data_IF_226878469965
#
_entry.id   IF_226878469965
#
_cell.length_a   1.000
_cell.length_b   1.000
_cell.length_c   1.000
_cell.angle_alpha   90.00
_cell.angle_beta   90.00
_cell.angle_gamma   90.00
#
_symmetry.space_group_name_H-M   'P 1'
#
loop_
_entity.id
_entity.type
_entity.pdbx_description
1 polymer ?
#
# COMPACT_ATOMS: atom_id res chain seq x y z
N UNK A 1 -34.16 30.68 -50.68
CA UNK A 1 -34.36 29.23 -50.03
C UNK A 1 -35.03 28.95 -49.06
N UNK A 2 -36.18 28.00 -49.83
CA UNK A 2 -37.29 27.81 -48.64
C UNK A 2 -37.07 27.22 -47.27
N UNK A 3 -38.03 27.55 -46.31
CA UNK A 3 -37.54 26.73 -45.29
C UNK A 3 -38.43 25.12 -45.25
N UNK A 4 -37.59 24.48 -44.26
CA UNK A 4 -38.60 23.24 -43.32
C UNK A 4 -38.16 23.01 -42.18
N UNK A 5 -39.07 22.91 -41.18
CA UNK A 5 -39.18 22.74 -39.55
C UNK A 5 -39.85 21.21 -40.17
N UNK A 6 -40.05 20.61 -39.17
CA UNK A 6 -40.94 19.62 -38.77
C UNK A 6 -40.87 19.17 -37.11
N UNK A 7 -42.32 20.04 -36.58
CA UNK A 7 -43.30 19.79 -35.31
C UNK A 7 -43.75 18.50 -35.67
N UNK A 8 -43.63 17.62 -34.55
CA UNK A 8 -44.83 16.75 -34.18
C UNK A 8 -45.75 16.61 -33.19
N UNK A 9 -46.51 16.71 -32.92
CA UNK A 9 -47.49 16.88 -31.92
C UNK A 9 -47.73 15.46 -31.17
N UNK A 10 -47.76 16.12 -29.63
CA UNK A 10 -48.46 15.07 -28.64
C UNK A 10 -49.88 15.26 -28.54
N UNK A 11 -50.63 14.02 -28.66
CA UNK A 11 -51.60 13.65 -27.72
C UNK A 11 -52.69 12.70 -28.49
N UNK A 12 -53.35 12.19 -27.23
CA UNK A 12 -54.52 11.43 -27.37
C UNK A 12 -54.80 10.09 -27.25
N UNK A 13 -54.24 9.05 -26.69
CA UNK A 13 -55.51 8.18 -26.51
C UNK A 13 -55.61 7.57 -24.73
N UNK A 14 -56.76 8.27 -24.42
CA UNK A 14 -57.36 8.03 -23.03
C UNK A 14 -57.88 6.77 -22.58
N UNK A 15 -57.98 5.58 -21.89
CA UNK A 15 -58.98 4.79 -21.31
C UNK A 15 -58.46 3.80 -20.26
N UNK A 16 -58.65 4.16 -19.05
CA UNK A 16 -59.91 3.07 -17.94
C UNK A 16 -58.72 2.70 -17.19
N UNK A 17 -58.58 2.78 -15.89
CA UNK A 17 -58.40 1.79 -14.57
C UNK A 17 -59.69 1.31 -14.86
N UNK A 18 -59.00 -0.25 -13.28
CA UNK A 18 -60.17 -0.46 -12.93
C UNK A 18 -59.52 -0.76 -11.82
N UNK A 19 -60.14 -0.09 -10.85
CA UNK A 19 -60.16 -0.09 -9.34
C UNK A 19 -60.63 -1.82 -8.53
N UNK A 20 -60.53 -2.92 -8.42
CA UNK A 20 -60.78 -3.87 -7.63
C UNK A 20 -60.47 -3.71 -6.33
N UNK A 21 -61.34 -3.85 -4.81
CA UNK A 21 -60.81 -3.56 -3.90
C UNK A 21 -60.87 -5.65 -3.89
N UNK A 22 -60.01 -5.57 -2.49
CA UNK A 22 -59.85 -6.69 -1.92
C UNK A 22 -59.44 -6.56 -0.13
N UNK A 23 -60.23 -6.35 0.35
CA UNK A 23 -60.36 -6.37 1.67
C UNK A 23 -60.82 -7.28 2.77
N UNK A 24 -60.67 -7.74 3.96
CA UNK A 24 -59.85 -8.65 4.36
C UNK A 24 -60.06 -10.30 4.97
N UNK A 25 -59.06 -10.80 5.56
CA UNK A 25 -59.74 -12.00 5.98
C UNK A 25 -58.76 -12.41 7.34
N UNK A 26 -59.75 -11.85 8.38
CA UNK A 26 -59.14 -12.31 9.79
C UNK A 26 -58.80 -13.94 10.11
N UNK A 27 -58.61 -14.13 10.07
CA UNK A 27 -57.79 -15.96 11.07
C UNK A 27 -57.07 -15.36 12.63
N UNK A 28 -57.97 -15.33 13.27
CA UNK A 28 -57.33 -15.14 15.15
C UNK A 28 -57.12 -16.45 15.10
N UNK A 29 -56.12 -17.33 15.73
CA UNK A 29 -55.97 -17.78 16.83
C UNK A 29 -54.63 -17.36 17.89
N UNK A 30 -55.14 -17.24 18.92
CA UNK A 30 -54.26 -17.04 19.87
C UNK A 30 -53.98 -18.94 20.38
N UNK A 31 -52.32 -18.45 20.70
CA UNK A 31 -51.80 -19.47 21.46
C UNK A 31 -50.80 -18.65 22.96
N UNK A 32 -51.23 -18.90 24.34
CA UNK A 32 -50.76 -18.39 25.00
C UNK A 32 -49.26 -19.62 25.30
N UNK A 33 -48.23 -18.85 25.33
CA UNK A 33 -46.94 -19.54 26.23
C UNK A 33 -46.50 -18.12 27.02
N UNK A 34 -46.69 -18.03 28.08
CA UNK A 34 -45.54 -17.16 28.99
C UNK A 34 -44.15 -18.18 29.22
N UNK A 35 -42.98 -17.24 28.86
CA UNK A 35 -41.80 -17.12 30.05
C UNK A 35 -40.61 -17.01 29.18
N UNK A 36 -40.16 -16.12 30.32
CA UNK A 36 -38.40 -15.89 31.08
C UNK A 36 -37.69 -15.85 29.77
N UNK A 37 -36.77 -14.83 30.00
CA UNK A 37 -35.35 -14.43 29.81
C UNK A 37 -34.66 -14.99 28.54
N UNK A 38 -34.53 -14.31 27.85
CA UNK A 38 -33.04 -15.11 26.63
C UNK A 38 -32.65 -13.99 25.67
N UNK A 39 -31.63 -13.41 26.36
CA UNK A 39 -30.99 -12.56 25.99
C UNK A 39 -30.36 -11.70 24.95
N UNK A 40 -30.66 -10.35 24.65
CA UNK A 40 -30.49 -9.42 23.99
C UNK A 40 -28.81 -9.74 23.70
N UNK A 41 -28.84 -10.15 22.23
CA UNK A 41 -28.35 -10.24 21.50
C UNK A 41 -29.29 -9.63 19.89
N UNK A 42 -28.49 -9.10 19.15
CA UNK A 42 -28.97 -8.23 17.97
C UNK A 42 -29.88 -7.09 17.87
N UNK A 43 -28.96 -6.31 18.37
CA UNK A 43 -29.46 -4.70 17.86
C UNK A 43 -28.26 -4.25 17.03
N UNK A 44 -28.55 -4.88 15.82
CA UNK A 44 -28.08 -4.75 14.72
C UNK A 44 -29.09 -3.84 14.24
N UNK A 45 -29.00 -2.80 15.09
CA UNK A 45 -29.68 -1.32 13.87
C UNK A 45 -29.74 -1.38 12.46
N UNK A 46 -31.25 -2.07 12.09
CA UNK A 46 -31.66 -2.61 10.77
C UNK A 46 -31.49 -0.92 10.06
N UNK A 47 -30.76 -0.94 9.03
CA UNK A 47 -30.44 0.67 8.16
C UNK A 47 -31.21 0.77 7.04
N UNK A 48 -32.26 2.25 7.15
CA UNK A 48 -33.48 1.86 6.51
C UNK A 48 -33.26 1.86 5.13
N UNK A 49 -34.03 2.04 4.06
CA UNK A 49 -34.30 1.50 2.81
C UNK A 49 -33.59 3.18 2.06
N UNK A 50 -34.16 4.40 3.13
CA UNK A 50 -33.26 5.28 2.04
C UNK A 50 -32.15 5.61 2.76
N UNK A 51 -31.69 5.18 4.02
CA UNK A 51 -30.19 5.68 4.66
C UNK A 51 -29.16 4.36 3.57
N UNK A 52 -30.22 3.35 3.32
CA UNK A 52 -28.72 2.62 2.22
C UNK A 52 -28.75 3.17 1.17
N UNK A 53 -29.74 4.04 0.00
CA UNK A 53 -30.04 4.41 -0.44
C UNK A 53 -28.39 5.68 -0.86
N UNK A 54 -28.69 6.62 0.43
CA UNK A 54 -27.74 7.18 0.45
C UNK A 54 -26.38 7.42 0.87
N UNK A 55 -26.16 6.30 1.70
CA UNK A 55 -25.05 5.25 1.65
C UNK A 55 -24.12 5.18 0.36
N UNK A 56 -24.92 4.68 -0.49
CA UNK A 56 -24.68 4.17 -1.70
C UNK A 56 -24.36 5.36 -2.96
N UNK A 57 -25.03 6.40 -2.29
CA UNK A 57 -24.86 7.67 -2.89
C UNK A 57 -23.58 7.92 -2.53
N UNK A 58 -23.22 8.43 -1.40
CA UNK A 58 -21.79 9.19 -0.66
C UNK A 58 -20.76 7.85 -1.14
N UNK A 59 -20.91 6.57 -0.77
CA UNK A 59 -19.48 5.76 -1.03
C UNK A 59 -19.37 6.10 -2.85
N UNK A 60 -20.62 6.43 -3.89
CA UNK A 60 -19.74 6.90 -5.22
C UNK A 60 -19.15 7.77 -5.25
N UNK A 61 -19.39 8.74 -4.49
CA UNK A 61 -18.84 10.12 -4.54
C UNK A 61 -16.95 9.86 -3.61
N UNK A 62 -17.02 8.61 -2.65
CA UNK A 62 -15.77 8.75 -2.34
C UNK A 62 -15.17 7.59 -3.47
N UNK A 63 -15.90 7.20 -3.99
CA UNK A 63 -14.92 6.09 -5.47
C UNK A 63 -14.45 6.94 -6.28
N UNK A 64 -14.94 7.66 -6.88
CA UNK A 64 -14.77 9.08 -7.95
C UNK A 64 -13.49 9.50 -6.85
N UNK A 65 -13.72 10.30 -5.71
CA UNK A 65 -12.84 11.02 -5.51
C UNK A 65 -11.05 9.86 -5.24
N UNK A 66 -11.55 8.66 -4.77
CA UNK A 66 -10.35 8.27 -4.66
C UNK A 66 -9.97 7.74 -6.15
N UNK A 67 -9.93 8.32 -6.97
CA UNK A 67 -9.73 7.59 -8.71
C UNK A 67 -9.26 9.32 -9.08
N UNK A 68 -9.69 10.12 -8.59
CA UNK A 68 -9.19 11.67 -8.83
C UNK A 68 -8.09 11.74 -9.07
N UNK A 69 -7.04 11.52 -8.36
CA UNK A 69 -6.05 11.78 -8.48
C UNK A 69 -4.93 11.03 -9.83
N UNK A 70 -5.20 9.60 -9.86
CA UNK A 70 -5.20 9.04 -11.00
C UNK A 70 -5.59 9.91 -12.53
N UNK A 71 -6.84 10.51 -12.40
CA UNK A 71 -7.36 11.26 -13.44
C UNK A 71 -7.23 12.43 -13.69
N UNK A 72 -7.00 13.10 -12.63
CA UNK A 72 -5.66 14.53 -12.66
C UNK A 72 -4.06 13.74 -13.18
N UNK A 73 -3.68 13.12 -12.91
CA UNK A 73 -2.18 13.01 -13.44
C UNK A 73 -2.32 12.52 -14.58
N UNK A 74 -3.15 11.72 -15.12
CA UNK A 74 -3.15 11.28 -16.53
C UNK A 74 -3.53 12.55 -17.74
N UNK A 75 -4.36 13.30 -17.49
CA UNK A 75 -4.84 14.77 -17.88
C UNK A 75 -3.66 15.33 -17.65
N UNK A 76 -2.77 15.50 -17.23
CA UNK A 76 -1.60 16.60 -16.83
C UNK A 76 -0.79 16.15 -17.48
N UNK A 77 -0.14 14.46 -17.78
CA UNK A 77 0.90 14.17 -18.43
C UNK A 77 0.19 14.50 -20.04
N UNK A 78 -0.93 14.46 -20.44
CA UNK A 78 -1.32 14.63 -21.80
C UNK A 78 -1.16 16.22 -21.98
N UNK A 79 -1.39 16.94 -21.07
CA UNK A 79 -1.00 18.46 -21.42
C UNK A 79 -0.14 18.24 -21.70
N UNK A 80 0.88 17.90 -20.79
CA UNK A 80 2.66 18.27 -21.20
C UNK A 80 2.98 17.57 -22.05
N UNK A 81 2.45 16.56 -22.50
CA UNK A 81 2.91 15.87 -23.79
C UNK A 81 3.14 15.99 -24.95
N UNK A 82 1.52 16.57 -25.68
CA UNK A 82 0.64 17.37 -26.49
C UNK A 82 1.49 19.14 -26.47
N UNK A 83 1.89 19.48 -25.03
CA UNK A 83 2.34 20.83 -24.82
C UNK A 83 1.48 21.64 -25.71
N UNK A 84 -0.10 21.65 -24.56
CA UNK A 84 -1.13 22.24 -24.78
C UNK A 84 -1.06 23.68 -23.39
N UNK A 85 -0.30 23.70 -23.10
CA UNK A 85 -0.02 25.16 -22.83
C UNK A 85 0.46 26.13 -23.58
N UNK A 86 0.99 25.67 -24.40
CA UNK A 86 2.10 26.65 -25.34
C UNK A 86 1.61 27.78 -26.01
N UNK A 87 -0.06 28.39 -25.36
CA UNK A 87 -0.57 29.23 -25.86
C UNK A 87 -0.61 30.39 -25.61
N UNK A 88 -0.23 30.17 -24.27
CA UNK A 88 -0.37 30.98 -22.76
C UNK A 88 0.69 30.81 -22.31
N UNK A 89 1.12 30.10 -21.77
CA UNK A 89 2.22 29.67 -20.90
C UNK A 89 3.51 29.26 -21.23
N UNK A 90 5.09 29.79 -21.09
CA UNK A 90 6.59 29.85 -21.58
C UNK A 90 7.04 28.19 -21.13
N UNK A 91 6.42 27.53 -19.90
CA UNK A 91 6.53 26.04 -19.95
C UNK A 91 4.86 25.46 -19.00
N UNK A 92 5.17 23.97 -18.93
CA UNK A 92 4.51 23.49 -18.23
C UNK A 92 4.55 23.86 -16.50
N UNK A 93 5.45 23.92 -15.98
CA UNK A 93 5.80 24.67 -14.67
C UNK A 93 4.80 25.78 -14.23
N UNK A 94 5.00 27.54 -15.26
CA UNK A 94 4.25 28.09 -15.09
C UNK A 94 2.84 27.89 -15.75
N UNK A 95 2.60 27.34 -16.23
CA UNK A 95 1.12 26.37 -16.17
C UNK A 95 -0.03 26.15 -15.12
N UNK A 96 1.32 24.84 -14.32
CA UNK A 96 0.96 24.09 -13.35
C UNK A 96 0.45 25.44 -12.11
N UNK A 97 1.45 26.30 -11.79
CA UNK A 97 1.16 26.91 -10.82
C UNK A 97 0.21 28.29 -10.99
N UNK A 98 -0.19 28.93 -12.38
CA UNK A 98 -0.95 30.12 -12.59
C UNK A 98 -2.25 29.44 -12.71
N UNK A 99 -2.31 28.38 -13.37
CA UNK A 99 -3.59 27.72 -13.90
C UNK A 99 -4.40 26.96 -12.78
N UNK A 100 -3.81 26.29 -11.98
CA UNK A 100 -3.78 25.02 -10.88
C UNK A 100 -3.34 25.86 -9.55
N UNK A 101 -2.88 26.66 -8.92
CA UNK A 101 -2.16 26.81 -8.04
C UNK A 101 -1.29 25.97 -7.86
N UNK A 102 -0.99 24.46 -8.40
CA UNK A 102 -0.14 23.64 -8.25
C UNK A 102 1.24 24.05 -8.29
N UNK A 103 1.91 23.41 -7.04
CA UNK A 103 3.44 23.54 -7.25
C UNK A 103 4.10 22.50 -8.76
N UNK A 104 5.36 23.17 -9.19
CA UNK A 104 5.78 22.19 -10.23
C UNK A 104 6.07 20.36 -9.81
N UNK A 105 6.48 20.40 -8.30
CA UNK A 105 6.94 18.91 -7.65
C UNK A 105 5.90 17.72 -7.35
N UNK A 106 3.87 18.94 -7.37
CA UNK A 106 3.14 17.94 -6.62
C UNK A 106 2.36 18.06 -8.27
N UNK A 107 3.02 18.82 -9.63
CA UNK A 107 2.37 18.22 -10.62
C UNK A 107 2.81 17.17 -11.24
N UNK A 108 4.41 16.91 -11.01
CA UNK A 108 5.21 15.66 -11.71
C UNK A 108 4.68 14.06 -10.80
N UNK A 109 4.92 14.74 -9.21
CA UNK A 109 4.20 12.97 -8.34
C UNK A 109 3.00 12.88 -8.91
N UNK A 110 2.26 13.86 -9.37
CA UNK A 110 0.65 13.21 -9.91
C UNK A 110 1.00 12.27 -11.26
N UNK A 111 1.44 12.35 -11.85
CA UNK A 111 1.82 12.64 -13.24
C UNK A 111 2.62 10.93 -12.92
N UNK A 112 3.65 11.20 -12.19
CA UNK A 112 4.40 9.92 -11.70
C UNK A 112 3.54 8.60 -11.39
N UNK A 113 2.21 9.31 -10.22
CA UNK A 113 2.05 8.07 -9.45
C UNK A 113 0.70 7.72 -10.34
N UNK A 114 0.08 8.34 -11.01
CA UNK A 114 -0.90 8.28 -11.87
C UNK A 114 0.36 6.75 -12.58
N UNK A 115 1.20 7.31 -13.66
CA UNK A 115 1.52 6.06 -14.11
C UNK A 115 1.95 4.70 -13.39
N UNK A 116 2.43 4.70 -12.40
CA UNK A 116 2.65 3.48 -11.24
C UNK A 116 1.35 2.65 -11.32
N UNK A 117 -0.27 3.65 -10.86
CA UNK A 117 -1.42 2.96 -10.32
C UNK A 117 -1.49 2.79 -12.06
N UNK A 118 -1.49 3.27 -13.31
CA UNK A 118 -1.69 2.20 -14.42
C UNK A 118 -0.95 0.71 -14.84
N UNK A 119 0.57 1.12 -13.96
CA UNK A 119 1.07 -0.66 -14.24
C UNK A 119 0.76 -1.59 -13.01
N UNK A 120 0.14 -1.06 -11.66
CA UNK A 120 -0.53 -2.04 -10.50
C UNK A 120 -1.92 -2.51 -11.01
N UNK A 121 -2.45 -1.82 -12.09
CA UNK A 121 -3.82 -1.81 -11.93
C UNK A 121 -4.31 -3.17 -12.95
N UNK A 122 -3.62 -3.47 -13.82
CA UNK A 122 -3.54 -4.79 -15.15
C UNK A 122 -3.15 -5.93 -13.88
N UNK A 123 -3.13 -6.08 -12.33
CA UNK A 123 -2.78 -7.32 -11.43
C UNK A 123 -2.53 -7.22 -10.47
N UNK A 124 -3.33 -6.17 -9.67
CA UNK A 124 -3.48 -6.31 -8.52
C UNK A 124 -5.40 -5.93 -7.89
N UNK A 125 -5.47 -6.87 -7.10
CA UNK A 125 -7.02 -6.56 -6.65
C UNK A 125 -7.17 -5.63 -5.55
N UNK A 126 -6.27 -5.29 -5.23
CA UNK A 126 -6.71 -3.77 -4.59
C UNK A 126 -5.78 -2.74 -5.31
N UNK A 127 -6.35 -1.25 -5.39
CA UNK A 127 -5.54 -0.64 -6.04
C UNK A 127 -5.06 0.26 -5.42
N UNK A 128 -4.62 1.43 -5.39
CA UNK A 128 -3.94 2.69 -4.66
C UNK A 128 -5.28 3.40 -4.51
N UNK A 129 -5.35 3.80 -3.22
CA UNK A 129 -6.25 5.02 -3.02
C UNK A 129 -5.92 5.81 -3.32
N UNK A 130 -4.63 6.42 -3.27
CA UNK A 130 -4.19 7.64 -3.20
C UNK A 130 -2.44 8.02 -3.70
N UNK A 131 -2.18 9.14 -4.45
CA UNK A 131 -1.18 9.46 -4.55
C UNK A 131 0.17 8.81 -3.98
N UNK A 132 -0.04 8.96 -2.77
CA UNK A 132 1.22 8.99 -1.62
C UNK A 132 1.52 7.12 -1.16
N UNK A 133 0.32 6.18 -1.82
CA UNK A 133 0.33 4.76 -1.60
C UNK A 133 1.56 4.71 -2.85
N UNK A 134 0.93 5.02 -3.66
CA UNK A 134 1.89 4.81 -5.56
C UNK A 134 3.32 5.88 -5.67
N UNK A 135 3.51 6.58 -4.78
CA UNK A 135 5.17 7.34 -5.20
C UNK A 135 5.73 6.12 -4.93
N UNK A 136 5.72 5.83 -3.61
CA UNK A 136 7.08 5.17 -2.89
C UNK A 136 7.26 4.25 -4.55
N UNK A 137 6.65 3.73 -5.31
CA UNK A 137 7.01 2.64 -6.20
C UNK A 137 7.88 3.11 -7.43
N UNK A 138 7.37 4.69 -7.82
CA UNK A 138 7.88 5.49 -8.54
C UNK A 138 9.15 5.24 -9.53
N UNK A 139 10.40 4.59 -8.31
CA UNK A 139 11.84 4.24 -7.73
C UNK A 139 11.97 3.26 -8.53
N UNK A 140 10.44 2.40 -8.60
CA UNK A 140 11.16 1.08 -9.37
C UNK A 140 10.92 0.61 -10.77
N UNK A 141 11.53 -0.07 -11.05
CA UNK A 141 11.33 -0.17 -13.04
C UNK A 141 9.85 -0.86 -13.30
N UNK A 142 8.85 -0.47 -14.02
CA UNK A 142 7.43 -1.07 -14.23
C UNK A 142 7.28 -2.16 -13.91
N UNK A 143 7.73 -3.43 -14.08
CA UNK A 143 7.48 -4.57 -13.93
C UNK A 143 7.94 -5.24 -12.23
N UNK A 144 8.64 -4.45 -11.27
CA UNK A 144 9.01 -4.81 -10.43
C UNK A 144 7.84 -3.71 -9.32
N UNK A 145 7.25 -2.75 -9.88
CA UNK A 145 5.94 -2.10 -9.34
C UNK A 145 4.90 -2.63 -8.87
N UNK A 146 4.47 -3.67 -9.80
CA UNK A 146 3.24 -4.79 -9.98
C UNK A 146 4.02 -5.32 -8.48
N UNK A 147 4.92 -5.80 -8.61
CA UNK A 147 5.11 -7.04 -7.45
C UNK A 147 5.25 -6.55 -5.89
N UNK A 148 5.79 -5.40 -6.30
CA UNK A 148 5.95 -4.66 -5.02
C UNK A 148 5.34 -4.30 -4.38
N UNK A 149 4.32 -4.07 -5.36
CA UNK A 149 2.60 -3.89 -4.73
C UNK A 149 1.77 -4.56 -3.81
N UNK A 150 2.22 -6.21 -5.08
CA UNK A 150 1.31 -7.24 -4.69
C UNK A 150 1.85 -7.53 -2.72
N UNK A 151 3.50 -7.51 -2.67
CA UNK A 151 4.24 -7.64 -1.40
C UNK A 151 3.48 -6.64 -0.36
N UNK A 152 3.44 -5.71 -0.99
CA UNK A 152 3.11 -4.64 0.34
C UNK A 152 1.50 -4.64 0.88
N UNK A 153 0.61 -5.43 -0.37
CA UNK A 153 -0.78 -5.89 -0.15
C UNK A 153 -1.18 -6.64 0.91
N UNK A 154 -0.24 -8.08 0.55
CA UNK A 154 0.15 -9.03 1.43
C UNK A 154 0.63 -8.94 2.70
N UNK A 155 1.70 -8.24 3.39
CA UNK A 155 2.11 -8.11 4.09
C UNK A 155 1.99 -6.56 4.79
N UNK A 156 0.20 -6.10 4.72
CA UNK A 156 0.09 -4.83 5.22
C UNK A 156 -0.17 -4.93 6.83
N UNK A 157 0.31 -4.39 7.53
CA UNK A 157 0.11 -4.24 8.98
C UNK A 157 -0.99 -4.14 9.23
N UNK A 158 -2.29 -4.88 9.97
CA UNK A 158 -3.33 -4.51 10.22
C UNK A 158 -4.63 -4.67 9.08
N UNK A 159 -4.06 -5.01 7.79
CA UNK A 159 -4.46 -5.01 6.68
C UNK A 159 -4.67 -4.07 5.78
N UNK A 160 -4.67 -2.65 6.54
CA UNK A 160 -4.59 -1.43 5.48
C UNK A 160 -2.96 -1.20 4.92
N UNK A 161 -2.92 -1.20 3.87
CA UNK A 161 -1.97 -0.56 2.70
C UNK A 161 -1.75 1.04 3.20
N UNK A 162 -0.42 1.17 3.92
CA UNK A 162 -0.06 2.46 4.20
C UNK A 162 1.11 2.72 3.29
N UNK A 163 1.00 4.35 3.38
CA UNK A 163 2.25 4.95 2.22
C UNK A 163 3.95 4.49 3.00
N UNK A 164 4.16 4.22 3.96
CA UNK A 164 4.91 4.09 4.56
C UNK A 164 5.61 2.69 4.31
N UNK A 165 4.28 1.56 4.75
CA UNK A 165 4.63 -0.01 4.66
C UNK A 165 5.64 -0.16 2.99
N UNK A 166 4.23 0.71 1.86
CA UNK A 166 4.82 0.27 0.55
C UNK A 166 6.30 1.32 0.20
N UNK A 167 6.63 1.93 1.19
CA UNK A 167 7.90 2.53 1.11
C UNK A 167 8.66 1.41 1.68
N UNK A 168 8.77 1.26 2.60
CA UNK A 168 9.39 -0.24 3.03
C UNK A 168 10.16 -0.82 2.17
N UNK A 169 8.42 -1.87 1.44
CA UNK A 169 8.47 -2.51 0.58
C UNK A 169 9.12 -2.48 -0.90
N UNK A 170 9.28 -1.01 -1.08
CA UNK A 170 9.94 -0.13 -2.56
C UNK A 170 11.12 -0.14 -2.23
N UNK A 171 12.07 -0.19 -1.01
CA UNK A 171 13.60 0.01 -0.85
C UNK A 171 13.76 -1.81 -0.67
N UNK A 172 13.27 -2.12 -0.03
CA UNK A 172 14.01 -3.81 -0.06
C UNK A 172 14.15 -4.36 -1.29
N UNK A 173 13.02 -3.73 -2.40
CA UNK A 173 13.48 -4.27 -4.11
C UNK A 173 14.44 -3.71 -4.65
N UNK A 174 14.64 -2.46 -3.88
CA UNK A 174 16.09 -1.84 -4.60
C UNK A 174 17.45 -2.22 -4.18
N UNK A 175 17.58 -2.69 -2.98
CA UNK A 175 18.84 -3.13 -2.23
C UNK A 175 18.66 -3.88 -2.83
N UNK A 176 17.60 -5.22 -2.53
CA UNK A 176 18.20 -6.84 -3.81
C UNK A 176 18.66 -6.32 -5.08
N UNK A 177 18.56 -5.62 -5.44
CA UNK A 177 19.05 -5.38 -7.04
C UNK A 177 20.30 -4.57 -6.87
N UNK A 178 21.03 -4.36 -6.44
CA UNK A 178 22.26 -4.03 -5.88
C UNK A 178 23.31 -4.93 -5.83
N UNK A 179 22.60 -5.78 -4.86
CA UNK A 179 23.53 -7.07 -4.17
C UNK A 179 23.78 -7.94 -5.45
N UNK A 180 22.82 -8.21 -6.19
CA UNK A 180 23.06 -9.09 -7.77
C UNK A 180 23.22 -8.58 -8.55
N UNK A 181 23.89 -7.43 -9.14
CA UNK A 181 24.72 -6.85 -9.46
C UNK A 181 26.17 -6.86 -9.58
N UNK A 182 26.77 -6.98 -8.17
CA UNK A 182 27.89 -6.76 -7.37
C UNK A 182 28.95 -8.42 -7.82
N UNK A 183 28.28 -9.93 -7.90
CA UNK A 183 27.99 -11.19 -7.88
C UNK A 183 28.90 -11.57 -9.21
N UNK A 184 28.52 -10.85 -10.22
CA UNK A 184 28.55 -11.58 -11.89
C UNK A 184 29.83 -10.59 -12.56
N UNK A 185 31.19 -10.55 -11.95
CA UNK A 185 32.44 -10.25 -13.11
C UNK A 185 33.86 -10.93 -12.66
N UNK A 186 33.80 -12.07 -13.47
CA UNK A 186 34.87 -12.66 -13.72
C UNK A 186 34.60 -13.33 -14.89
N UNK A 187 36.19 -13.32 -15.55
CA UNK A 187 36.04 -12.77 -17.44
C UNK A 187 36.59 -14.43 -18.21
N UNK A 188 36.97 -14.41 -19.61
CA UNK A 188 38.24 -14.12 -19.87
C UNK A 188 38.37 -13.36 -20.90
N UNK A 189 38.73 -12.47 -21.30
CA UNK A 189 40.12 -11.79 -21.89
C UNK A 189 40.05 -11.26 -23.31
N UNK A 190 40.85 -10.29 -23.49
CA UNK A 190 41.34 -9.42 -25.09
C UNK A 190 42.13 -8.33 -24.73
N UNK A 191 43.40 -8.55 -24.91
CA UNK A 191 44.61 -7.22 -24.78
C UNK A 191 44.34 -6.02 -25.36
N UNK A 192 44.07 -4.81 -24.81
CA UNK A 192 45.49 -4.00 -25.54
C UNK A 192 45.42 -2.81 -24.61
N UNK A 193 46.93 -2.40 -24.03
CA UNK A 193 47.33 -1.40 -23.36
C UNK A 193 47.24 0.22 -23.61
N UNK A 194 46.93 0.95 -22.95
CA UNK A 194 47.31 2.70 -23.04
C UNK A 194 47.48 3.43 -21.87
N UNK A 195 48.41 3.66 -21.85
CA UNK A 195 48.86 4.76 -20.26
C UNK A 195 47.87 6.05 -20.84
N UNK A 196 47.59 6.44 -19.28
CA UNK A 196 46.95 7.58 -18.93
C UNK A 196 46.53 7.41 -17.19
N UNK A 197 47.78 9.05 -16.52
CA UNK A 197 47.72 9.09 -15.05
C UNK A 197 46.27 10.01 -15.28
N UNK A 198 45.60 9.48 -14.25
CA UNK A 198 44.75 10.79 -13.37
C UNK A 198 44.42 10.07 -12.38
N UNK A 199 44.48 10.29 -11.07
CA UNK A 199 43.81 10.20 -9.70
C UNK A 199 42.05 10.57 -10.11
N UNK A 200 41.42 9.49 -8.79
CA UNK A 200 40.59 10.17 -7.99
C UNK A 200 40.48 9.31 -6.60
N UNK A 201 40.33 10.22 -5.58
CA UNK A 201 39.75 10.07 -4.41
C UNK A 201 40.39 8.45 -3.73
N UNK A 202 40.50 8.46 -2.64
CA UNK A 202 39.89 7.26 -1.28
C UNK A 202 38.97 7.04 -1.02
N UNK A 203 38.40 6.23 -1.54
CA UNK A 203 36.82 5.46 -1.10
C UNK A 203 37.00 4.63 0.03
N UNK A 204 36.26 5.50 0.64
CA UNK A 204 35.77 5.01 2.46
C UNK A 204 34.44 6.09 2.46
N UNK A 205 33.22 5.43 2.10
CA UNK A 205 31.79 5.79 2.40
C UNK A 205 31.33 4.45 2.86
N UNK A 206 31.89 4.37 4.06
CA UNK A 206 31.05 3.24 4.89
C UNK A 206 29.31 4.07 5.53
N UNK A 207 28.32 3.87 4.87
CA UNK A 207 27.22 4.65 5.23
C UNK A 207 27.31 3.73 6.81
N UNK A 208 27.14 4.10 7.91
CA UNK A 208 27.02 4.05 9.10
C UNK A 208 25.28 4.74 9.01
N UNK A 209 24.47 3.70 8.43
CA UNK A 209 22.82 4.65 9.33
C UNK A 209 22.72 4.06 10.40
N UNK A 210 22.50 5.64 11.34
CA UNK A 210 22.70 5.65 12.33
C UNK A 210 20.82 5.94 12.49
N UNK A 211 20.20 5.25 13.30
CA UNK A 211 19.51 5.38 14.33
C UNK A 211 19.01 6.05 15.51
N UNK A 212 17.85 7.21 15.56
CA UNK A 212 18.11 7.16 16.57
C UNK A 212 16.89 6.90 16.99
N UNK A 213 16.69 6.27 18.54
CA UNK A 213 15.37 5.66 19.08
C UNK A 213 15.02 6.58 20.60
N UNK A 214 14.90 7.25 20.38
CA UNK A 214 13.65 7.86 21.81
C UNK A 214 12.79 7.35 22.70
N UNK A 215 13.49 7.04 23.57
CA UNK A 215 12.30 5.97 24.83
C UNK A 215 12.22 6.94 25.56
N UNK A 216 10.63 6.77 26.44
CA UNK A 216 10.03 7.57 27.32
C UNK A 216 10.15 6.03 28.37
N UNK A 217 11.09 6.19 29.37
CA UNK A 217 11.11 5.51 30.44
C UNK A 217 10.81 5.98 31.72
N UNK A 218 9.87 5.67 32.50
CA UNK A 218 9.05 6.40 33.78
C UNK A 218 10.77 6.05 34.76
N UNK A 219 10.42 7.83 35.89
CA UNK A 219 11.80 8.23 36.44
C UNK A 219 12.41 7.55 37.17
N UNK A 220 11.63 6.71 37.94
CA UNK A 220 11.91 5.40 39.11
C UNK A 220 12.75 4.30 37.68
N UNK A 221 12.82 4.30 37.09
CA UNK A 221 14.17 3.39 36.27
C UNK A 221 15.56 4.10 35.86
N UNK A 222 15.53 5.16 36.02
CA UNK A 222 16.39 5.96 35.61
C UNK A 222 17.92 5.91 36.47
N UNK A 223 17.62 5.93 37.64
CA UNK A 223 18.34 5.39 38.89
C UNK A 223 18.97 4.02 38.90
N UNK A 224 17.97 3.34 38.44
CA UNK A 224 18.33 2.03 38.58
C UNK A 224 19.19 1.49 37.14
N UNK A 225 18.92 1.95 35.95
CA UNK A 225 19.54 1.65 34.82
C UNK A 225 21.51 2.68 35.26
N UNK A 226 21.09 3.36 36.06
CA UNK A 226 22.52 3.88 36.43
C UNK A 226 23.21 3.43 36.68
N UNK A 227 22.85 2.51 37.89
CA UNK A 227 23.33 2.09 39.19
C UNK A 227 23.83 0.44 38.48
N UNK A 228 22.92 0.07 37.22
CA UNK A 228 23.87 -1.52 36.63
C UNK A 228 24.55 -0.89 36.06
N UNK A 229 24.79 -0.24 35.45
CA UNK A 229 25.66 0.44 34.41
C UNK A 229 27.20 0.36 35.02
N UNK A 230 27.12 1.73 36.05
CA UNK A 230 27.99 1.68 36.86
C UNK A 230 28.32 0.22 37.65
N UNK A 231 27.96 -0.87 38.06
CA UNK A 231 28.31 -1.85 38.46
C UNK A 231 28.93 -2.90 37.33
N UNK A 232 28.72 -2.76 36.23
CA UNK A 232 29.06 -2.95 35.01
C UNK A 232 30.23 -2.57 34.39
N UNK A 233 31.19 -1.10 35.54
CA UNK A 233 31.77 -0.68 34.88
C UNK A 233 31.81 0.10 33.58
N UNK A 234 30.47 0.37 33.25
CA UNK A 234 30.33 1.07 31.63
C UNK A 234 29.58 2.23 31.66
N UNK A 235 29.55 3.16 31.25
CA UNK A 235 28.81 4.41 30.91
C UNK A 235 27.36 3.74 30.30
N UNK A 236 26.39 4.49 30.45
CA UNK A 236 24.35 3.72 30.16
C UNK A 236 24.65 3.75 28.86
N UNK A 237 25.53 4.24 28.19
CA UNK A 237 24.93 4.49 26.76
C UNK A 237 26.09 2.87 26.06
N UNK A 238 26.98 2.69 26.86
CA UNK A 238 27.95 1.62 26.55
C UNK A 238 26.87 0.58 26.91
N UNK A 239 26.32 0.42 28.10
CA UNK A 239 26.07 -0.74 28.99
C UNK A 239 24.43 -0.93 27.75
N UNK A 240 23.51 0.29 27.30
CA UNK A 240 22.61 -0.19 27.02
C UNK A 240 22.80 -0.76 25.39
N UNK A 241 23.98 -0.47 25.19
CA UNK A 241 24.63 -0.84 23.38
C UNK A 241 24.91 -2.25 24.04
N UNK A 242 25.02 -2.40 24.99
CA UNK A 242 26.02 -4.31 24.93
C UNK A 242 24.44 -4.78 25.16
N UNK A 243 23.48 -4.44 25.74
CA UNK A 243 22.22 -5.25 26.32
C UNK A 243 21.66 -5.48 24.93
N UNK A 244 21.44 -4.18 24.04
CA UNK A 244 20.79 -4.59 22.73
C UNK A 244 21.38 -5.45 21.77
N UNK A 245 22.80 -5.57 21.60
CA UNK A 245 23.46 -6.73 21.07
C UNK A 245 22.96 -7.94 21.34
N UNK A 246 23.37 -8.36 23.13
CA UNK A 246 22.78 -9.56 23.37
C UNK A 246 21.83 -10.00 23.16
N UNK A 247 20.48 -8.76 23.47
CA UNK A 247 19.15 -9.29 22.96
C UNK A 247 19.31 -9.80 21.72
N UNK A 248 19.90 -9.05 20.33
CA UNK A 248 19.28 -9.80 19.22
C UNK A 248 20.28 -10.68 18.64
N UNK A 249 21.43 -10.85 19.73
CA UNK A 249 21.91 -12.55 19.70
C UNK A 249 21.20 -13.42 19.88
N UNK A 250 20.44 -13.53 20.65
CA UNK A 250 20.02 -14.53 21.56
C UNK A 250 18.28 -14.64 20.65
N UNK A 251 18.08 -13.61 20.03
CA UNK A 251 16.83 -13.62 18.74
C UNK A 251 17.25 -14.64 18.26
N UNK A 252 18.59 -14.28 17.46
CA UNK A 252 18.95 -15.20 16.31
C UNK A 252 19.20 -16.99 16.56
N UNK A 253 19.66 -17.14 17.95
CA UNK A 253 19.75 -18.58 18.58
C UNK A 253 18.24 -18.93 18.44
N UNK A 254 17.73 -18.38 19.17
CA UNK A 254 16.25 -19.27 19.06
C UNK A 254 14.85 -19.28 17.78
N UNK A 255 15.60 -18.66 16.58
CA UNK A 255 15.31 -18.68 15.19
C UNK A 255 16.02 -19.98 14.57
N UNK A 256 17.22 -20.19 14.80
CA UNK A 256 17.88 -21.13 14.07
C UNK A 256 17.49 -22.90 14.77
N UNK A 257 17.13 -22.83 15.92
CA UNK A 257 16.74 -24.11 17.05
C UNK A 257 15.22 -24.50 16.90
N UNK A 258 14.24 -23.70 16.17
CA UNK A 258 13.07 -24.34 15.26
C UNK A 258 12.56 -24.81 14.23
N UNK A 259 14.22 -24.65 13.39
CA UNK A 259 14.49 -25.15 12.13
C UNK A 259 15.08 -26.60 12.17
N UNK A 260 15.29 -27.19 13.28
CA UNK A 260 16.30 -28.57 13.39
C UNK A 260 15.52 -29.47 14.19
N UNK A 261 14.23 -29.35 14.60
CA UNK A 261 13.58 -30.34 15.77
C UNK A 261 12.65 -31.08 14.42
N UNK A 262 12.33 -30.73 13.30
CA UNK A 262 11.43 -31.53 12.24
C UNK A 262 11.95 -32.31 10.99
N UNK A 263 13.37 -32.75 11.21
CA UNK A 263 13.25 -34.05 10.72
C UNK A 263 13.10 -35.43 11.72
N UNK A 264 11.77 -35.52 11.50
CA UNK A 264 11.44 -37.45 12.43
C UNK A 264 12.27 -38.25 11.86
N UNK A 265 12.87 -39.30 12.10
CA UNK A 265 13.44 -40.56 12.15
C UNK A 265 12.52 -41.35 10.75
N UNK A 266 13.23 -41.68 9.72
CA UNK A 266 12.47 -42.67 9.09
C UNK A 266 12.82 -44.09 9.51
N UNK A 267 12.38 -45.03 9.90
CA UNK A 267 12.53 -46.33 10.47
C UNK A 267 13.08 -46.88 8.94
N UNK A 268 14.37 -47.74 9.12
CA UNK A 268 14.61 -48.67 8.91
C UNK A 268 13.94 -50.16 8.82
N UNK A 269 14.00 -49.75 7.32
CA UNK A 269 12.72 -51.58 7.06
C UNK A 269 13.48 -52.69 7.02
N UNK A 270 13.55 -53.71 7.52
CA UNK A 270 14.66 -54.94 7.90
C UNK A 270 14.34 -55.70 6.11
N UNK A 271 15.46 -56.02 5.61
CA UNK A 271 15.60 -56.87 4.41
C UNK A 271 15.63 -58.03 4.46
N UNK A 272 14.95 -59.03 4.89
CA UNK A 272 14.48 -60.48 4.90
C UNK A 272 15.27 -61.10 4.19
N UNK A 273 16.44 -61.29 3.82
CA UNK A 273 16.95 -62.70 2.42
C UNK A 273 16.05 -63.78 3.20
N UNK A 274 15.51 -64.75 2.98
CA UNK A 274 15.39 -66.34 3.29
C UNK A 274 15.80 -66.93 1.86
N UNK A 275 16.63 -68.04 2.21
CA UNK A 275 16.58 -69.13 1.31
C UNK A 275 15.05 -70.20 1.16
#
# INVERSE_FOLDING_TARGET
MSSSSPTVDLDTLNFLTPTHNCEPVRLDQEHKQSNVNGQNILDKEIISSTETQELRRLEAIVDRGLRAFWEIGQALRQIQAQRLYRQHYKNFEEYCITRWEMSRRSAYQLIEAASVYENVRHGAQILPANERQARPLTVLPPEKQQEAWNKAVSTAPCGKVTSVHVAQVAKEYQQNSTVTKSRNKKTPEQESNLTASITPSGWNCSSQENFTLTLQLPPYLKPLIQDTANESGLGVVDWVTKLLQEAVLKTEISQSTQIHEDIGCIPIGEINYCQ
#
